data_IF_002420198228
#
_entry.id   IF_002420198228
#
_cell.length_a   1.000
_cell.length_b   1.000
_cell.length_c   1.000
_cell.angle_alpha   90.00
_cell.angle_beta   90.00
_cell.angle_gamma   90.00
#
_symmetry.space_group_name_H-M   'P 1'
#
loop_
_entity.id
_entity.type
_entity.pdbx_description
1 polymer ?
#
# COMPACT_ATOMS: atom_id res chain seq x y z
N UNK A 1 -10.81 -25.93 -35.33
CA UNK A 1 -10.56 -26.34 -33.87
C UNK A 1 -8.64 -25.57 -33.67
N UNK A 2 -8.86 -24.25 -32.90
CA UNK A 2 -7.54 -23.76 -32.14
C UNK A 2 -7.13 -24.66 -31.38
N UNK A 3 -5.91 -25.11 -31.33
CA UNK A 3 -5.29 -26.19 -31.04
C UNK A 3 -5.10 -25.45 -29.45
N UNK A 4 -5.40 -26.36 -28.39
CA UNK A 4 -5.34 -25.78 -26.85
C UNK A 4 -3.92 -25.23 -26.18
N UNK A 5 -2.70 -26.02 -27.07
CA UNK A 5 -1.13 -25.33 -27.15
C UNK A 5 -1.14 -23.68 -27.79
N UNK A 6 -1.69 -23.77 -28.73
CA UNK A 6 -1.74 -21.90 -29.60
C UNK A 6 -2.48 -21.33 -28.57
N UNK A 7 -3.63 -21.60 -28.11
CA UNK A 7 -4.65 -20.40 -27.45
C UNK A 7 -3.70 -19.74 -25.62
N UNK A 8 -3.56 -21.16 -25.66
CA UNK A 8 -2.74 -20.95 -23.97
C UNK A 8 -1.65 -19.89 -23.85
N UNK A 9 -0.30 -20.28 -25.31
CA UNK A 9 0.65 -19.87 -25.59
C UNK A 9 0.56 -18.28 -26.29
N UNK A 10 -0.55 -17.60 -26.35
CA UNK A 10 -1.40 -16.32 -27.05
C UNK A 10 -1.68 -15.57 -25.61
N UNK A 11 -2.22 -16.60 -24.39
CA UNK A 11 -2.83 -15.55 -23.19
C UNK A 11 -1.04 -15.83 -22.42
N UNK A 12 -0.51 -16.65 -22.74
CA UNK A 12 1.04 -16.29 -21.69
C UNK A 12 1.83 -15.11 -22.52
N UNK A 13 1.98 -15.08 -23.50
CA UNK A 13 2.79 -14.04 -24.35
C UNK A 13 2.25 -12.26 -23.87
N UNK A 14 0.31 -12.53 -23.90
CA UNK A 14 -0.05 -11.23 -23.65
C UNK A 14 -0.05 -10.60 -22.48
N UNK A 15 0.37 -11.76 -21.29
CA UNK A 15 0.44 -11.57 -20.09
C UNK A 15 2.07 -11.21 -19.67
N UNK A 16 3.02 -11.88 -20.46
CA UNK A 16 4.25 -11.31 -20.40
C UNK A 16 4.56 -10.31 -20.89
N UNK A 17 4.24 -9.37 -22.22
CA UNK A 17 4.49 -8.51 -22.52
C UNK A 17 3.40 -7.02 -21.78
N UNK A 18 2.48 -7.40 -21.11
CA UNK A 18 2.13 -6.62 -20.12
C UNK A 18 2.63 -6.32 -18.94
N UNK A 19 3.57 -7.20 -18.21
CA UNK A 19 4.06 -7.61 -17.09
C UNK A 19 5.75 -6.78 -17.53
N UNK A 20 5.99 -6.83 -18.48
CA UNK A 20 7.02 -6.54 -19.15
C UNK A 20 7.12 -5.20 -19.29
N UNK A 21 6.04 -4.66 -19.64
CA UNK A 21 5.72 -3.03 -20.19
C UNK A 21 5.30 -2.13 -19.05
N UNK A 22 4.49 -2.99 -17.79
CA UNK A 22 4.36 -2.06 -16.59
C UNK A 22 5.63 -2.16 -15.44
N UNK A 23 6.86 -2.96 -15.64
CA UNK A 23 8.22 -2.72 -15.24
C UNK A 23 8.79 -1.93 -16.23
N UNK A 24 8.91 -1.96 -17.63
CA UNK A 24 9.62 -0.53 -17.96
C UNK A 24 9.17 0.54 -17.98
N UNK A 25 7.77 0.65 -17.53
CA UNK A 25 7.19 2.18 -17.44
C UNK A 25 7.56 2.38 -15.88
N UNK A 26 7.49 1.22 -14.67
CA UNK A 26 7.82 1.68 -13.44
C UNK A 26 9.42 1.81 -13.09
N UNK A 27 10.55 1.47 -14.07
CA UNK A 27 11.88 1.78 -14.30
C UNK A 27 12.18 3.12 -14.95
N UNK A 28 11.25 3.18 -15.70
CA UNK A 28 11.45 4.32 -16.42
C UNK A 28 10.53 5.50 -15.25
N UNK A 29 9.78 5.71 -14.31
CA UNK A 29 9.46 6.76 -13.57
C UNK A 29 10.39 6.61 -12.35
N UNK A 30 11.09 5.59 -11.66
CA UNK A 30 11.99 5.36 -10.81
C UNK A 30 13.61 6.00 -11.31
N UNK A 31 13.95 5.65 -12.60
CA UNK A 31 15.05 6.12 -12.67
C UNK A 31 15.01 8.35 -13.55
N UNK A 32 13.85 7.80 -14.09
CA UNK A 32 13.44 10.13 -13.97
C UNK A 32 13.52 10.17 -12.53
N UNK A 33 12.85 9.79 -12.05
CA UNK A 33 13.02 10.01 -10.23
C UNK A 33 14.31 10.68 -9.46
N UNK A 34 15.08 9.57 -9.91
CA UNK A 34 16.27 8.98 -9.39
C UNK A 34 17.67 10.37 -10.12
N UNK A 35 17.18 10.36 -11.02
CA UNK A 35 18.01 11.28 -12.27
C UNK A 35 17.92 12.71 -11.79
N UNK A 36 16.58 13.51 -11.53
CA UNK A 36 16.32 15.11 -11.07
C UNK A 36 16.53 14.80 -9.48
N UNK A 37 16.24 13.62 -8.88
CA UNK A 37 16.38 13.88 -7.42
C UNK A 37 17.64 13.96 -6.59
N UNK A 38 18.97 13.17 -7.88
CA UNK A 38 20.12 12.92 -6.94
C UNK A 38 21.07 13.99 -6.75
N UNK A 39 20.74 14.95 -7.32
CA UNK A 39 21.47 16.53 -6.96
C UNK A 39 21.34 16.96 -6.05
N UNK A 40 20.05 16.63 -5.34
CA UNK A 40 19.17 17.24 -3.91
C UNK A 40 19.47 16.74 -2.69
N UNK A 41 20.29 15.41 -2.76
CA UNK A 41 20.13 13.94 -1.68
C UNK A 41 21.14 15.01 -1.05
N UNK A 42 21.34 15.81 -0.29
CA UNK A 42 21.88 16.05 1.19
C UNK A 42 21.97 15.78 2.41
N UNK A 43 22.70 15.75 3.30
CA UNK A 43 22.68 15.29 4.66
C UNK A 43 21.44 16.46 5.44
N UNK A 44 21.75 17.66 5.03
CA UNK A 44 20.80 18.61 5.23
C UNK A 44 19.23 18.34 4.79
N UNK A 45 19.29 17.96 3.58
CA UNK A 45 17.67 18.06 2.79
C UNK A 45 17.26 16.56 4.14
N UNK A 46 18.15 15.63 4.23
CA UNK A 46 17.49 14.81 5.50
C UNK A 46 17.36 14.84 6.30
N UNK A 47 17.71 16.20 7.21
CA UNK A 47 17.69 15.91 8.49
C UNK A 47 16.83 17.76 8.81
N UNK A 48 16.86 18.39 7.90
CA UNK A 48 16.32 19.34 8.19
C UNK A 48 14.73 19.28 7.85
N UNK A 49 14.03 20.49 8.67
CA UNK A 49 12.89 20.99 8.70
C UNK A 49 12.38 21.21 7.79
N UNK A 50 11.33 21.17 7.21
CA UNK A 50 10.61 22.42 6.26
C UNK A 50 9.38 23.09 7.38
N UNK A 51 9.76 24.57 7.22
CA UNK A 51 8.59 25.23 8.42
C UNK A 51 7.60 25.98 7.59
N UNK A 52 6.22 25.45 7.64
CA UNK A 52 5.16 26.12 6.87
C UNK A 52 5.26 25.34 5.71
N UNK A 53 3.97 26.01 5.19
CA UNK A 53 3.44 25.05 3.62
C UNK A 53 4.50 25.07 2.56
N UNK A 54 5.82 25.55 2.64
CA UNK A 54 7.06 25.45 2.11
C UNK A 54 7.60 24.22 1.47
N UNK A 55 6.90 23.41 1.37
CA UNK A 55 7.57 21.47 1.05
C UNK A 55 8.25 21.51 -0.42
N UNK A 56 8.68 22.69 -0.92
CA UNK A 56 8.85 22.51 -2.12
C UNK A 56 11.02 23.61 -1.65
N UNK A 57 11.01 23.62 -0.23
CA UNK A 57 12.03 24.60 0.02
C UNK A 57 12.86 23.60 1.24
N UNK A 58 12.24 22.95 1.93
CA UNK A 58 12.77 22.47 3.12
C UNK A 58 13.20 21.00 2.67
N UNK A 59 13.80 20.26 4.02
CA UNK A 59 13.94 18.96 3.86
C UNK A 59 12.99 17.82 3.50
N UNK A 60 13.40 16.28 3.97
CA UNK A 60 12.27 15.60 4.06
C UNK A 60 12.50 14.67 5.58
N UNK A 61 12.96 15.42 6.54
CA UNK A 61 13.03 15.06 7.76
C UNK A 61 11.46 14.70 8.71
N UNK A 62 10.63 15.63 8.53
CA UNK A 62 9.49 15.26 9.04
C UNK A 62 8.61 14.05 8.27
N UNK A 63 8.66 14.01 6.92
CA UNK A 63 8.09 13.23 6.51
C UNK A 63 8.83 11.63 7.26
N UNK A 64 9.97 11.19 7.30
CA UNK A 64 10.50 10.02 7.90
C UNK A 64 10.18 9.80 8.87
N UNK A 65 10.22 10.88 9.67
CA UNK A 65 9.64 10.60 11.27
C UNK A 65 8.19 10.57 11.61
N UNK A 66 7.29 11.33 10.63
CA UNK A 66 5.91 11.40 10.44
C UNK A 66 5.54 9.59 9.88
N UNK A 67 6.18 9.35 9.34
CA UNK A 67 6.48 7.62 8.43
C UNK A 67 6.47 6.41 9.98
N UNK A 68 7.60 6.70 10.16
CA UNK A 68 7.85 6.06 11.43
C UNK A 68 7.02 5.82 12.56
N UNK A 69 6.01 7.05 13.01
CA UNK A 69 5.42 7.00 14.51
C UNK A 69 3.92 6.59 13.82
N UNK A 70 3.53 7.21 12.67
CA UNK A 70 2.75 6.79 11.96
C UNK A 70 2.72 5.13 12.13
N UNK A 71 3.53 4.68 11.58
CA UNK A 71 3.34 3.22 11.73
C UNK A 71 3.31 2.75 13.08
N UNK A 72 4.23 2.90 13.51
CA UNK A 72 4.50 2.49 15.13
C UNK A 72 3.02 2.97 15.80
N UNK A 73 2.41 4.28 15.65
CA UNK A 73 1.17 4.37 16.52
C UNK A 73 -0.05 3.61 15.74
N UNK A 74 0.11 3.21 14.58
CA UNK A 74 -0.80 2.36 13.72
C UNK A 74 -0.61 0.45 14.31
N UNK A 75 0.71 0.12 14.65
CA UNK A 75 0.90 -1.66 14.51
C UNK A 75 0.54 -1.71 15.88
N UNK A 76 1.06 -0.60 17.17
CA UNK A 76 0.43 -0.72 18.48
C UNK A 76 -0.82 -1.00 19.16
N UNK A 77 -1.85 -0.50 18.03
CA UNK A 77 -3.51 -0.77 17.89
C UNK A 77 -3.82 -2.04 17.28
N UNK A 78 -3.29 -1.38 16.40
CA UNK A 78 -4.03 -3.04 15.32
C UNK A 78 -3.25 -4.13 15.69
N UNK A 79 -2.36 -4.52 15.70
CA UNK A 79 -1.88 -5.77 16.22
C UNK A 79 -1.94 -6.88 17.32
N UNK A 80 -1.84 -5.88 18.88
CA UNK A 80 -2.98 -6.90 19.41
C UNK A 80 -4.28 -6.98 18.89
N UNK A 81 -5.40 -5.59 18.55
CA UNK A 81 -6.55 -6.15 17.91
C UNK A 81 -7.18 -7.23 17.25
N UNK A 82 -6.06 -7.07 16.49
CA UNK A 82 -5.58 -8.10 15.32
C UNK A 82 -5.57 -9.94 15.91
N UNK A 83 -4.52 -9.85 16.58
CA UNK A 83 -4.23 -10.98 17.24
C UNK A 83 -5.30 -11.79 18.36
N UNK A 84 -5.35 -10.86 18.95
CA UNK A 84 -6.58 -10.95 19.97
C UNK A 84 -7.97 -11.33 19.26
N UNK A 85 -8.52 -10.93 18.44
CA UNK A 85 -9.28 -11.34 17.13
C UNK A 85 -9.61 -12.94 16.57
N UNK A 86 -8.17 -12.98 15.85
CA UNK A 86 -7.85 -14.64 15.42
C UNK A 86 -7.88 -15.61 16.48
N UNK A 87 -7.57 -15.23 17.31
CA UNK A 87 -7.84 -16.12 18.48
C UNK A 87 -8.96 -16.11 18.81
N UNK A 88 -9.56 -15.70 19.51
CA UNK A 88 -11.19 -15.49 19.34
C UNK A 88 -12.14 -16.02 18.36
N UNK A 89 -11.55 -16.17 17.17
CA UNK A 89 -12.40 -16.51 15.78
C UNK A 89 -11.85 -17.61 15.74
N UNK A 90 -10.90 -18.22 16.07
CA UNK A 90 -10.14 -19.68 15.81
C UNK A 90 -10.51 -20.26 16.82
N UNK A 91 -10.36 -20.28 18.19
CA UNK A 91 -10.24 -20.99 19.24
C UNK A 91 -11.32 -21.15 20.31
N UNK A 92 -12.64 -19.85 20.27
CA UNK A 92 -13.19 -19.46 21.03
C UNK A 92 -15.31 -19.46 20.20
N UNK A 93 -14.76 -18.55 19.33
CA UNK A 93 -16.09 -18.87 18.44
C UNK A 93 -17.05 -19.87 18.33
N UNK A 94 -18.05 -19.73 18.95
CA UNK A 94 -18.89 -20.69 17.95
C UNK A 94 -19.32 -20.54 16.26
N UNK A 95 -19.37 -21.71 15.55
CA UNK A 95 -20.02 -21.35 14.06
C UNK A 95 -21.42 -20.86 14.36
N UNK A 96 -21.55 -19.89 13.89
CA UNK A 96 -23.07 -19.57 13.74
C UNK A 96 -23.10 -18.04 12.98
N UNK A 97 -24.03 -17.28 11.92
CA UNK A 97 -24.38 -16.73 11.30
C UNK A 97 -23.28 -15.26 11.10
N UNK A 98 -22.70 -14.35 12.21
CA UNK A 98 -22.54 -13.59 13.01
C UNK A 98 -20.96 -14.32 13.00
N UNK A 99 -20.38 -14.77 13.26
CA UNK A 99 -18.95 -15.65 13.07
C UNK A 99 -18.70 -15.82 11.64
N UNK A 100 -19.59 -16.13 10.95
CA UNK A 100 -19.37 -16.59 9.61
C UNK A 100 -19.27 -14.87 8.73
N UNK A 101 -20.04 -14.37 9.06
CA UNK A 101 -19.95 -12.89 8.45
C UNK A 101 -18.71 -12.40 8.73
N UNK A 102 -18.46 -12.03 9.77
CA UNK A 102 -17.04 -11.51 10.16
C UNK A 102 -15.82 -12.01 9.74
N UNK A 103 -15.58 -13.52 9.90
CA UNK A 103 -14.67 -14.21 8.68
C UNK A 103 -15.04 -13.45 7.34
N UNK A 104 -15.81 -13.62 6.57
CA UNK A 104 -16.50 -13.03 5.00
C UNK A 104 -15.46 -11.78 5.01
N UNK A 105 -16.26 -10.92 5.80
CA UNK A 105 -15.93 -9.34 5.79
C UNK A 105 -14.12 -9.21 6.28
N UNK A 106 -13.94 -9.99 7.10
CA UNK A 106 -12.04 -10.24 7.21
C UNK A 106 -11.35 -10.57 5.61
N UNK A 107 -12.23 -11.45 5.12
CA UNK A 107 -11.39 -12.48 3.98
C UNK A 107 -11.43 -11.26 2.46
N UNK A 108 -12.33 -11.03 2.75
CA UNK A 108 -13.01 -9.52 1.84
C UNK A 108 -11.94 -8.16 1.83
N UNK A 109 -11.88 -7.64 3.13
CA UNK A 109 -11.16 -6.89 3.78
C UNK A 109 -9.37 -7.32 2.90
N UNK A 110 -9.12 -7.92 3.68
CA UNK A 110 -7.63 -8.48 3.06
C UNK A 110 -7.31 -8.38 1.58
N UNK A 111 -8.48 -8.55 0.92
CA UNK A 111 -8.62 -8.80 -0.38
C UNK A 111 -8.39 -7.40 -1.25
N UNK A 112 -9.45 -6.08 -0.43
CA UNK A 112 -8.88 -5.01 -1.10
C UNK A 112 -7.41 -4.66 -1.33
N UNK A 113 -7.35 -3.94 -2.34
CA UNK A 113 -6.49 -3.34 -2.68
C UNK A 113 -5.90 -2.25 -1.97
N UNK A 114 -4.08 -1.83 -1.64
CA UNK A 114 -3.87 -0.62 -0.67
C UNK A 114 -4.47 0.63 -1.07
N UNK A 115 -4.59 0.69 -2.66
CA UNK A 115 -4.70 2.03 -3.49
C UNK A 115 -6.12 2.48 -2.78
N UNK A 116 -7.32 1.92 -2.83
CA UNK A 116 -8.81 1.80 -2.29
C UNK A 116 -8.58 2.42 -0.88
N UNK A 117 -7.78 2.08 0.32
CA UNK A 117 -7.81 2.51 1.54
C UNK A 117 -7.14 4.01 1.59
N UNK A 118 -6.12 3.57 0.66
CA UNK A 118 -5.88 5.32 0.51
C UNK A 118 -6.28 6.32 0.08
N UNK A 119 -7.42 6.34 -0.89
CA UNK A 119 -8.41 7.28 -1.72
C UNK A 119 -9.16 7.20 -0.60
N UNK A 120 -9.91 6.11 0.22
CA UNK A 120 -11.23 6.39 0.97
C UNK A 120 -10.34 6.91 2.01
N UNK A 121 -9.28 7.08 2.77
CA UNK A 121 -8.92 7.82 3.57
C UNK A 121 -8.53 9.50 3.70
N UNK A 122 -8.22 9.68 2.29
CA UNK A 122 -8.29 11.31 2.12
C UNK A 122 -9.77 11.04 1.75
N UNK A 123 -10.79 10.68 1.05
CA UNK A 123 -12.12 11.24 0.87
C UNK A 123 -13.40 11.16 2.20
N UNK A 124 -12.64 10.19 3.00
CA UNK A 124 -13.58 10.24 4.58
C UNK A 124 -12.86 11.46 5.56
N UNK A 125 -11.84 11.44 5.96
CA UNK A 125 -10.92 12.22 6.86
C UNK A 125 -10.40 13.64 6.27
N UNK A 126 -10.33 13.87 5.07
CA UNK A 126 -9.52 15.01 4.80
C UNK A 126 -10.66 15.61 3.60
N UNK A 127 -11.61 15.42 2.73
CA UNK A 127 -12.99 15.52 2.18
C UNK A 127 -14.19 16.09 2.94
N UNK A 128 -14.02 15.22 3.79
CA UNK A 128 -16.14 15.22 4.06
C UNK A 128 -15.88 15.19 5.77
N UNK A 129 -14.87 14.90 6.68
CA UNK A 129 -14.59 15.47 8.10
C UNK A 129 -13.54 16.83 7.92
#
# INVERSE_FOLDING_TARGET
MVNEHVRQNIYFISFRIATFLSVVFLLFILLYTLKEGIGVIDIKFLTSMWFHRNITRGGIFPAIIGTIFLAIGVSIISIPIGICTAIYLNEYAKENLLTRTIKLAIRNLAGVPSIVYGIFGLSFFVLFL
#
